data_IF_747715615914
#
_entry.id   IF_747715615914
#
_cell.length_a   1.000
_cell.length_b   1.000
_cell.length_c   1.000
_cell.angle_alpha   90.00
_cell.angle_beta   90.00
_cell.angle_gamma   90.00
#
_symmetry.space_group_name_H-M   'P 1'
#
loop_
_entity.id
_entity.type
_entity.pdbx_description
1 polymer ?
#
# COMPACT_ATOMS: atom_id res chain seq x y z
N UNK A 1 -22.08 -15.14 -54.75
CA UNK A 1 -20.46 -15.74 -55.83
C UNK A 1 -19.61 -14.91 -55.24
N UNK A 2 -18.29 -15.23 -53.81
CA UNK A 2 -17.45 -15.25 -53.97
C UNK A 2 -16.76 -14.27 -52.98
N UNK A 3 -15.98 -13.84 -52.41
CA UNK A 3 -15.10 -14.83 -51.80
C UNK A 3 -14.44 -14.46 -50.06
N UNK A 4 -14.35 -15.06 -49.41
CA UNK A 4 -13.39 -14.67 -47.97
C UNK A 4 -11.92 -14.76 -48.53
N UNK A 5 -11.46 -13.94 -48.05
CA UNK A 5 -9.82 -14.00 -47.84
C UNK A 5 -9.41 -13.28 -46.17
N UNK A 6 -9.58 -14.37 -45.60
CA UNK A 6 -8.64 -14.64 -44.48
C UNK A 6 -7.60 -14.34 -44.51
N UNK A 7 -6.52 -13.07 -43.89
CA UNK A 7 -5.29 -12.99 -43.52
C UNK A 7 -4.86 -13.50 -41.82
N UNK A 8 -3.45 -14.43 -42.15
CA UNK A 8 -2.95 -14.95 -41.13
C UNK A 8 -2.17 -14.28 -40.09
N UNK A 9 -2.59 -14.16 -38.77
CA UNK A 9 -2.17 -13.84 -37.77
C UNK A 9 -1.01 -14.45 -37.40
N UNK A 10 0.66 -13.72 -37.48
CA UNK A 10 1.85 -14.48 -37.33
C UNK A 10 2.17 -14.00 -35.95
N UNK A 11 2.05 -14.96 -35.36
CA UNK A 11 2.53 -14.79 -33.87
C UNK A 11 3.80 -15.32 -33.53
N UNK A 12 4.76 -14.26 -33.72
CA UNK A 12 6.01 -14.30 -33.59
C UNK A 12 6.68 -14.52 -31.93
N UNK A 13 6.41 -15.57 -31.66
CA UNK A 13 7.10 -16.22 -29.94
C UNK A 13 8.99 -16.24 -30.94
N UNK A 14 9.38 -15.51 -29.63
CA UNK A 14 10.56 -15.55 -29.62
C UNK A 14 10.93 -15.26 -28.15
N UNK A 15 10.83 -16.52 -27.40
CA UNK A 15 11.76 -16.84 -26.38
C UNK A 15 12.64 -18.03 -26.35
N UNK A 16 13.90 -17.34 -26.37
CA UNK A 16 15.32 -17.95 -26.51
C UNK A 16 15.50 -18.66 -24.92
N UNK A 17 14.83 -19.88 -24.75
CA UNK A 17 15.51 -20.64 -23.13
C UNK A 17 16.98 -20.85 -23.52
N UNK A 18 17.84 -20.41 -22.55
CA UNK A 18 18.94 -21.12 -22.34
C UNK A 18 19.61 -21.87 -21.50
N UNK A 19 19.40 -23.14 -21.96
CA UNK A 19 19.29 -24.18 -20.87
C UNK A 19 21.38 -24.28 -20.61
N UNK A 20 21.66 -24.46 -19.57
CA UNK A 20 22.81 -23.88 -19.22
C UNK A 20 22.89 -25.70 -18.57
N UNK A 21 23.48 -26.21 -19.43
CA UNK A 21 23.64 -27.47 -18.98
C UNK A 21 25.20 -27.50 -18.42
N UNK A 22 25.27 -27.48 -17.06
CA UNK A 22 26.32 -27.95 -15.91
C UNK A 22 26.84 -29.54 -16.08
N UNK A 23 28.39 -29.12 -16.66
CA UNK A 23 29.08 -30.40 -16.93
C UNK A 23 29.43 -30.68 -15.50
N UNK A 24 29.13 -31.64 -14.73
CA UNK A 24 30.05 -32.26 -14.00
C UNK A 24 31.55 -32.97 -14.08
N UNK A 25 32.08 -32.10 -13.64
CA UNK A 25 33.75 -32.67 -14.04
C UNK A 25 34.09 -33.65 -12.63
N UNK A 26 34.30 -35.06 -12.83
CA UNK A 26 35.15 -35.94 -11.83
C UNK A 26 35.83 -35.43 -11.24
N UNK A 27 36.55 -35.43 -10.40
CA UNK A 27 37.67 -35.15 -9.41
C UNK A 27 38.33 -36.64 -8.68
N UNK A 28 39.28 -37.03 -9.51
CA UNK A 28 40.04 -38.49 -8.65
C UNK A 28 40.18 -38.43 -7.15
N UNK A 29 39.95 -39.44 -6.80
CA UNK A 29 40.18 -40.31 -4.94
C UNK A 29 41.80 -40.01 -5.31
N UNK A 30 42.56 -39.52 -4.28
CA UNK A 30 43.53 -39.86 -3.83
C UNK A 30 43.38 -40.58 -2.81
N UNK A 31 43.76 -41.53 -2.45
CA UNK A 31 43.91 -42.59 -1.41
C UNK A 31 45.43 -42.34 -0.81
N UNK A 32 45.45 -41.97 0.62
CA UNK A 32 46.82 -42.04 1.16
C UNK A 32 46.29 -42.83 2.49
N UNK A 33 47.31 -43.63 2.67
CA UNK A 33 47.84 -44.92 3.59
C UNK A 33 48.05 -43.98 4.95
N UNK A 34 47.79 -44.38 5.79
CA UNK A 34 48.47 -44.08 7.21
C UNK A 34 49.11 -44.96 8.11
N UNK A 35 50.73 -44.45 8.18
CA UNK A 35 51.51 -44.91 8.64
C UNK A 35 51.78 -44.49 10.32
N UNK A 36 51.46 -44.83 11.31
CA UNK A 36 51.46 -44.47 13.16
C UNK A 36 53.24 -44.79 12.97
N UNK A 37 53.63 -43.57 13.96
CA UNK A 37 54.77 -43.38 14.31
C UNK A 37 54.72 -42.68 15.79
N UNK A 38 54.28 -43.23 16.96
CA UNK A 38 54.84 -43.00 18.33
C UNK A 38 56.02 -42.43 18.50
N UNK A 39 55.85 -41.40 19.44
CA UNK A 39 56.87 -41.12 19.82
C UNK A 39 57.00 -39.44 20.48
N UNK A 40 56.62 -39.59 22.04
CA UNK A 40 57.17 -38.31 22.88
C UNK A 40 56.26 -37.25 23.18
N UNK A 41 55.93 -37.14 24.51
CA UNK A 41 55.57 -35.86 25.64
C UNK A 41 56.62 -34.89 25.71
N UNK A 42 56.67 -33.89 25.64
CA UNK A 42 56.83 -33.12 26.80
C UNK A 42 55.77 -32.06 27.03
N UNK A 43 55.05 -31.80 28.66
CA UNK A 43 53.99 -31.48 29.34
C UNK A 43 54.83 -29.82 28.86
N UNK A 44 53.95 -28.60 28.54
CA UNK A 44 53.81 -27.15 28.55
C UNK A 44 52.34 -26.81 28.66
N UNK A 45 52.43 -26.30 29.90
CA UNK A 45 51.15 -25.47 30.05
C UNK A 45 50.07 -24.56 29.07
N UNK A 46 49.70 -25.16 28.23
CA UNK A 46 49.42 -24.31 27.16
C UNK A 46 48.04 -23.39 27.85
N UNK A 47 48.11 -21.78 27.40
CA UNK A 47 46.79 -21.11 27.95
C UNK A 47 45.85 -21.42 26.66
N UNK A 48 44.55 -21.89 27.61
CA UNK A 48 43.59 -22.23 26.65
C UNK A 48 43.50 -20.94 25.59
N UNK A 49 43.10 -21.19 24.52
CA UNK A 49 42.38 -20.22 23.67
C UNK A 49 41.17 -19.84 24.48
N UNK A 50 41.47 -18.33 24.74
CA UNK A 50 39.37 -18.13 24.82
C UNK A 50 39.21 -18.02 23.23
N UNK A 51 38.00 -18.92 22.85
CA UNK A 51 37.77 -19.09 21.96
C UNK A 51 37.14 -16.96 21.60
N UNK A 52 37.89 -16.53 20.62
CA UNK A 52 36.90 -15.12 20.18
C UNK A 52 35.90 -15.93 19.43
N UNK A 53 34.59 -15.08 19.80
CA UNK A 53 33.34 -15.65 19.58
C UNK A 53 33.55 -15.05 18.07
N UNK A 54 33.11 -15.53 16.80
CA UNK A 54 33.14 -14.63 15.90
C UNK A 54 32.61 -13.42 15.94
N UNK A 55 32.81 -12.07 15.41
CA UNK A 55 32.23 -11.40 15.55
C UNK A 55 31.28 -10.96 14.51
N UNK A 56 30.14 -11.61 14.56
CA UNK A 56 29.13 -12.00 13.70
C UNK A 56 27.77 -11.24 14.41
N UNK A 57 27.89 -9.68 14.46
CA UNK A 57 26.74 -9.25 14.44
C UNK A 57 25.46 -9.94 14.23
N UNK A 58 24.17 -9.51 15.11
CA UNK A 58 22.99 -10.25 14.63
C UNK A 58 22.48 -9.86 13.46
N UNK A 59 22.19 -10.75 12.32
CA UNK A 59 21.60 -10.52 11.11
C UNK A 59 20.03 -10.14 11.11
N UNK A 60 19.65 -9.18 11.03
CA UNK A 60 18.09 -8.22 10.49
C UNK A 60 18.30 -8.20 9.19
N UNK A 61 17.15 -9.21 8.70
CA UNK A 61 16.52 -9.65 7.41
C UNK A 61 15.67 -8.98 7.17
N UNK A 62 15.50 -7.43 6.11
CA UNK A 62 14.48 -6.65 5.59
C UNK A 62 13.86 -6.59 4.42
N UNK A 63 12.92 -7.11 4.25
CA UNK A 63 12.06 -7.22 2.85
C UNK A 63 11.30 -6.12 2.65
N UNK A 64 11.70 -5.26 1.33
CA UNK A 64 11.11 -4.47 0.63
C UNK A 64 10.34 -4.21 -0.10
N UNK A 65 9.24 -3.67 -0.38
CA UNK A 65 8.60 -3.56 -2.22
C UNK A 65 9.57 -2.52 -3.25
N UNK A 66 9.34 -2.71 -4.41
CA UNK A 66 10.45 -1.13 -4.98
C UNK A 66 10.41 -0.17 -4.94
N UNK A 67 9.32 0.45 -4.36
CA UNK A 67 8.59 1.71 -4.23
C UNK A 67 10.01 1.81 -2.64
N UNK A 68 10.28 1.36 -2.07
CA UNK A 68 10.44 0.96 -0.93
C UNK A 68 12.35 0.95 -0.77
N UNK A 69 12.97 0.96 -2.14
CA UNK A 69 14.15 0.36 -2.61
C UNK A 69 15.19 1.64 -1.91
N UNK A 70 16.13 1.15 -0.97
CA UNK A 70 16.58 2.10 -0.17
C UNK A 70 18.13 2.28 -1.54
N UNK A 71 18.08 1.72 -2.30
CA UNK A 71 19.13 1.86 -3.72
C UNK A 71 18.77 2.20 -4.80
N UNK A 72 17.63 2.82 -4.85
CA UNK A 72 16.58 3.89 -5.71
C UNK A 72 17.51 5.02 -5.94
N UNK A 73 16.88 5.96 -6.88
CA UNK A 73 17.57 6.98 -7.34
C UNK A 73 16.89 8.34 -6.73
N UNK A 74 15.70 7.82 -5.89
CA UNK A 74 14.83 8.94 -5.62
C UNK A 74 15.29 9.60 -3.85
N UNK A 75 15.10 10.58 -3.66
CA UNK A 75 15.24 11.27 -2.48
C UNK A 75 15.02 10.59 -1.19
N UNK A 76 13.78 9.92 -1.89
CA UNK A 76 13.39 9.57 -0.53
C UNK A 76 14.25 7.89 -0.57
N UNK A 77 14.81 6.92 -0.99
CA UNK A 77 15.42 6.33 -1.31
C UNK A 77 17.05 6.42 -0.57
N UNK A 78 17.73 7.57 -1.07
CA UNK A 78 18.44 8.10 -0.19
C UNK A 78 18.82 8.39 1.38
N UNK A 79 17.60 9.00 1.77
CA UNK A 79 17.26 9.37 2.93
C UNK A 79 16.56 8.15 3.66
N UNK A 80 15.81 6.93 3.54
CA UNK A 80 16.15 5.57 4.26
C UNK A 80 17.31 4.94 4.02
N UNK A 81 18.22 4.93 2.86
CA UNK A 81 19.45 4.23 2.85
C UNK A 81 20.28 4.87 4.31
N UNK A 82 20.55 5.95 4.16
CA UNK A 82 20.99 6.84 5.05
C UNK A 82 20.77 6.59 6.61
N UNK A 83 19.24 6.65 6.89
CA UNK A 83 18.27 5.90 7.91
C UNK A 83 19.26 5.05 8.18
N UNK A 84 19.11 3.61 7.85
CA UNK A 84 19.46 2.43 7.78
C UNK A 84 20.81 2.12 8.04
N UNK A 85 21.57 2.92 7.34
CA UNK A 85 23.25 3.08 7.95
C UNK A 85 23.71 3.41 8.87
N UNK A 86 22.85 5.02 9.43
CA UNK A 86 23.09 5.43 11.05
C UNK A 86 22.89 4.30 12.06
N UNK A 87 21.50 3.92 11.90
CA UNK A 87 21.49 2.43 12.23
C UNK A 87 22.05 1.90 13.20
N UNK A 88 22.81 1.26 11.81
CA UNK A 88 23.69 0.51 11.69
C UNK A 88 25.24 0.78 12.67
N UNK A 89 25.66 1.94 11.87
CA UNK A 89 26.79 2.69 12.95
C UNK A 89 26.49 2.69 14.18
N UNK A 90 25.13 3.07 14.84
CA UNK A 90 25.08 3.73 16.57
C UNK A 90 24.97 1.95 16.90
N UNK A 91 24.69 0.81 16.17
CA UNK A 91 24.25 -0.67 16.60
C UNK A 91 25.35 -1.45 16.20
N UNK A 92 26.72 -1.60 16.82
CA UNK A 92 27.35 -2.39 16.11
C UNK A 92 27.56 -3.98 15.90
N UNK A 93 26.58 -4.42 17.12
CA UNK A 93 26.04 -5.68 16.95
C UNK A 93 25.11 -5.99 16.29
N UNK A 94 24.23 -5.17 15.32
CA UNK A 94 23.28 -5.05 14.35
C UNK A 94 24.28 -5.33 12.94
N UNK A 95 23.85 -6.55 11.92
CA UNK A 95 23.75 -6.30 10.63
C UNK A 95 22.77 -6.16 10.11
N UNK A 96 22.22 -4.99 8.90
CA UNK A 96 20.79 -5.11 7.90
C UNK A 96 21.38 -5.92 6.67
N UNK A 97 20.22 -6.56 6.46
CA UNK A 97 20.26 -7.13 5.40
C UNK A 97 18.81 -6.66 4.44
N UNK A 98 18.78 -5.96 3.71
CA UNK A 98 17.79 -5.58 2.96
C UNK A 98 17.69 -6.20 1.48
N UNK A 99 16.20 -6.69 1.20
CA UNK A 99 16.11 -7.71 -0.09
C UNK A 99 14.87 -6.57 -0.86
N UNK A 100 15.16 -6.59 -1.60
CA UNK A 100 13.76 -5.99 -2.78
C UNK A 100 13.01 -6.86 -3.29
N UNK A 101 12.20 -7.48 -3.39
CA UNK A 101 11.17 -7.76 -3.36
C UNK A 101 9.70 -7.85 -4.64
N UNK A 102 9.17 -8.00 -5.65
CA UNK A 102 7.91 -7.36 -5.86
C UNK A 102 6.88 -7.88 -5.31
N UNK A 103 5.92 -6.45 -5.24
CA UNK A 103 4.64 -6.76 -4.38
C UNK A 103 3.76 -7.58 -4.87
N UNK A 104 3.29 -8.09 -5.97
CA UNK A 104 2.83 -8.93 -5.88
C UNK A 104 3.19 -10.20 -7.13
N UNK A 105 2.44 -11.08 -7.27
CA UNK A 105 2.77 -12.16 -8.54
C UNK A 105 3.81 -13.32 -7.76
N UNK A 106 4.21 -14.51 -8.01
CA UNK A 106 4.93 -15.55 -7.86
C UNK A 106 6.09 -14.88 -7.77
N UNK A 107 6.37 -15.02 -6.18
CA UNK A 107 7.79 -14.32 -5.62
C UNK A 107 7.90 -13.32 -5.21
N UNK A 108 6.30 -12.69 -5.26
CA UNK A 108 6.45 -11.51 -4.37
C UNK A 108 5.99 -11.67 -2.90
N UNK A 109 6.41 -10.32 -2.24
CA UNK A 109 6.18 -10.25 -0.92
C UNK A 109 5.75 -10.83 0.14
N UNK A 110 4.02 -11.62 -0.62
CA UNK A 110 3.37 -12.43 0.33
C UNK A 110 3.89 -14.06 0.07
N UNK A 111 3.71 -14.35 -1.32
CA UNK A 111 4.28 -15.74 -2.12
C UNK A 111 5.47 -16.02 -1.19
N UNK A 112 6.30 -14.96 -1.16
CA UNK A 112 7.59 -15.55 -0.24
C UNK A 112 7.81 -15.84 0.56
N UNK A 113 7.22 -15.04 1.51
CA UNK A 113 6.55 -15.40 3.08
C UNK A 113 6.03 -16.39 3.26
N UNK A 114 4.76 -17.14 2.66
CA UNK A 114 4.43 -17.80 2.41
C UNK A 114 5.61 -19.64 2.00
N UNK A 115 6.21 -19.68 1.24
CA UNK A 115 7.19 -20.65 0.18
C UNK A 115 8.05 -20.50 1.75
N UNK A 116 8.82 -19.09 1.90
CA UNK A 116 10.02 -19.22 2.99
C UNK A 116 9.51 -20.02 4.49
N UNK A 117 8.46 -19.66 4.99
CA UNK A 117 7.89 -20.29 6.50
C UNK A 117 7.71 -21.79 5.88
N UNK A 118 6.85 -22.48 4.89
CA UNK A 118 6.62 -23.60 4.74
C UNK A 118 7.97 -24.14 4.58
N UNK A 119 9.26 -24.24 3.64
CA UNK A 119 10.26 -24.85 3.30
C UNK A 119 11.48 -24.62 4.04
N UNK A 120 11.56 -23.38 5.00
CA UNK A 120 12.78 -22.83 5.02
C UNK A 120 12.36 -21.50 5.96
N UNK A 121 11.77 -21.62 7.15
CA UNK A 121 11.53 -20.51 7.94
C UNK A 121 12.98 -20.02 9.03
N UNK A 122 13.76 -20.41 8.45
CA UNK A 122 15.46 -19.45 8.89
C UNK A 122 15.86 -18.65 7.92
N UNK A 123 15.33 -18.71 6.79
CA UNK A 123 15.59 -17.50 5.77
C UNK A 123 13.99 -16.20 5.88
N UNK A 124 13.12 -16.84 6.47
CA UNK A 124 12.02 -15.50 6.99
C UNK A 124 12.76 -14.21 7.24
N UNK A 125 12.45 -13.14 6.55
CA UNK A 125 12.70 -11.97 7.05
C UNK A 125 12.48 -11.63 8.31
N UNK A 126 13.24 -10.64 9.15
CA UNK A 126 12.72 -10.18 10.69
C UNK A 126 11.78 -9.26 10.77
N UNK A 127 11.69 -8.12 9.26
CA UNK A 127 10.78 -7.33 9.18
C UNK A 127 10.71 -7.18 7.53
N UNK A 128 9.44 -7.02 7.62
CA UNK A 128 8.54 -6.82 6.13
C UNK A 128 8.13 -5.48 6.26
N UNK A 129 8.29 -4.77 4.84
CA UNK A 129 6.98 -3.28 4.78
C UNK A 129 5.87 -4.06 4.15
N UNK A 130 4.77 -3.86 4.81
CA UNK A 130 3.54 -4.60 3.54
C UNK A 130 2.53 -3.42 3.49
N UNK A 131 1.68 -3.14 2.38
CA UNK A 131 0.10 -2.08 2.83
C UNK A 131 -0.43 -3.06 3.36
N UNK A 132 -1.78 -2.38 3.53
CA UNK A 132 -2.82 -3.16 4.48
C UNK A 132 -3.18 -4.27 4.07
N UNK A 133 -3.38 -4.63 2.69
CA UNK A 133 -4.40 -5.96 2.45
C UNK A 133 -3.18 -7.15 2.30
N UNK A 134 -1.85 -6.73 1.89
CA UNK A 134 -1.21 -7.89 2.21
C UNK A 134 -0.58 -8.27 3.60
N UNK A 135 -0.92 -7.19 4.57
CA UNK A 135 -0.42 -7.54 6.41
C UNK A 135 -1.91 -8.14 6.93
N UNK A 136 -3.36 -7.99 6.14
CA UNK A 136 -4.29 -8.79 6.89
C UNK A 136 -3.75 -10.05 6.50
N UNK A 137 -4.00 -10.33 4.84
CA UNK A 137 -3.43 -11.66 4.49
C UNK A 137 -2.39 -12.37 5.15
N UNK A 138 -1.65 -11.83 5.46
CA UNK A 138 -0.22 -12.52 6.15
C UNK A 138 -0.46 -12.69 7.66
N UNK A 139 -1.29 -12.24 8.34
CA UNK A 139 -1.69 -11.80 9.62
C UNK A 139 -2.22 -13.19 9.86
N UNK A 140 -3.63 -13.03 9.19
CA UNK A 140 -4.57 -14.09 8.79
C UNK A 140 -3.93 -15.68 8.57
N UNK A 141 -2.89 -15.70 8.12
CA UNK A 141 -2.24 -16.60 7.33
C UNK A 141 -1.33 -17.23 8.51
N UNK A 142 -0.95 -16.49 9.40
CA UNK A 142 -0.21 -16.41 10.46
C UNK A 142 1.23 -16.39 10.47
N UNK A 143 1.91 -15.78 9.31
CA UNK A 143 3.11 -15.70 8.91
C UNK A 143 3.61 -14.50 10.01
N UNK A 144 3.14 -13.89 10.70
CA UNK A 144 3.23 -12.76 11.14
C UNK A 144 2.94 -12.89 12.82
N UNK A 145 4.08 -11.79 13.73
CA UNK A 145 3.84 -11.64 15.02
C UNK A 145 3.67 -10.54 15.33
N UNK A 146 2.16 -10.29 16.53
CA UNK A 146 2.25 -8.97 16.78
C UNK A 146 2.96 -7.86 17.85
N UNK A 147 2.71 -7.14 17.98
CA UNK A 147 3.83 -6.26 18.29
C UNK A 147 3.37 -5.94 20.05
N UNK A 148 2.58 -6.31 20.43
CA UNK A 148 1.56 -6.61 21.93
C UNK A 148 2.71 -7.00 22.77
N UNK A 149 3.00 -6.28 23.88
CA UNK A 149 3.69 -6.19 24.69
C UNK A 149 4.96 -6.44 24.44
N UNK A 150 5.60 -5.80 22.84
CA UNK A 150 7.00 -5.56 22.46
C UNK A 150 7.41 -4.42 22.16
N UNK A 151 6.24 -3.20 22.04
CA UNK A 151 6.44 -2.08 22.08
C UNK A 151 5.44 -0.97 22.19
N UNK A 152 5.08 -0.28 22.58
CA UNK A 152 4.28 0.78 23.25
C UNK A 152 4.20 1.93 22.64
N UNK A 153 4.82 1.88 21.48
CA UNK A 153 4.83 3.42 20.48
C UNK A 153 3.71 3.94 20.02
N UNK A 154 2.73 2.66 19.76
CA UNK A 154 1.13 3.13 19.09
C UNK A 154 0.23 3.67 20.28
N UNK A 155 0.95 3.33 21.42
CA UNK A 155 -0.27 3.88 22.57
C UNK A 155 -0.18 5.87 22.25
N UNK A 156 1.17 6.61 21.84
CA UNK A 156 1.25 7.47 21.27
C UNK A 156 0.06 8.25 20.68
N UNK A 157 -0.35 9.41 21.65
CA UNK A 157 -1.71 10.31 20.73
C UNK A 157 -1.53 10.78 19.45
N UNK A 158 -0.12 11.09 19.52
CA UNK A 158 0.26 11.47 17.93
C UNK A 158 -0.13 11.14 16.27
N UNK A 159 -0.36 9.66 16.31
CA UNK A 159 -1.22 8.87 15.35
C UNK A 159 -2.21 9.60 14.71
N UNK A 160 -2.19 9.29 13.94
CA UNK A 160 -3.75 9.85 12.82
C UNK A 160 -4.72 8.38 13.28
N UNK A 161 -6.00 8.52 13.67
CA UNK A 161 -6.89 7.84 13.42
C UNK A 161 -7.04 6.91 12.61
N UNK A 162 -6.61 6.85 11.24
CA UNK A 162 -6.81 5.69 10.27
C UNK A 162 -4.81 5.15 10.50
N UNK A 163 -4.51 5.66 10.82
CA UNK A 163 -3.28 4.73 11.13
C UNK A 163 -3.31 4.27 12.30
N UNK A 164 -4.10 3.77 13.41
CA UNK A 164 -3.90 3.48 14.57
C UNK A 164 -4.89 2.19 13.75
N UNK A 165 -5.98 2.28 13.36
CA UNK A 165 -6.77 1.22 12.67
C UNK A 165 -5.93 0.66 11.37
N UNK A 166 -4.85 1.14 10.66
CA UNK A 166 -4.05 0.60 9.77
C UNK A 166 -3.04 -0.47 10.42
N UNK A 167 -2.57 -0.02 12.01
CA UNK A 167 -1.69 -1.03 12.56
C UNK A 167 -2.64 -2.25 13.03
N UNK A 168 -3.98 -1.90 13.35
CA UNK A 168 -4.51 -3.21 14.01
C UNK A 168 -5.22 -4.18 12.90
N UNK A 169 -5.14 -5.49 13.88
CA UNK A 169 -6.01 -6.78 13.13
C UNK A 169 -6.45 -6.82 14.31
N UNK A 170 -8.33 -6.94 14.26
CA UNK A 170 -9.18 -7.82 14.74
C UNK A 170 -8.56 -6.66 16.55
N UNK A 171 -7.83 -7.52 17.40
CA UNK A 171 -7.20 -7.25 18.93
C UNK A 171 -5.64 -6.95 19.34
N UNK A 172 -5.27 -7.21 18.27
CA UNK A 172 -3.57 -6.74 18.09
C UNK A 172 -3.20 -6.09 17.09
N UNK A 173 -1.67 -5.51 17.42
CA UNK A 173 -1.21 -4.52 16.72
C UNK A 173 -0.48 -5.54 15.74
N UNK A 174 0.01 -5.54 14.59
CA UNK A 174 0.56 -6.50 13.54
C UNK A 174 1.31 -5.29 12.91
N UNK A 175 0.98 -4.42 13.12
CA UNK A 175 1.92 -3.53 11.87
C UNK A 175 2.40 -2.02 12.75
N UNK A 176 3.38 -1.39 12.32
CA UNK A 176 3.66 -0.23 12.50
C UNK A 176 3.46 0.91 11.62
N UNK A 177 2.83 2.13 11.42
CA UNK A 177 2.45 2.37 9.99
C UNK A 177 3.74 3.32 9.74
N UNK A 178 4.11 3.67 8.78
CA UNK A 178 4.96 4.15 8.00
C UNK A 178 4.84 5.20 7.09
N UNK A 179 4.09 4.42 6.20
CA UNK A 179 3.39 5.91 4.97
C UNK A 179 1.97 5.35 5.11
N UNK A 180 1.04 6.20 5.13
CA UNK A 180 -0.05 6.93 4.87
C UNK A 180 -0.29 7.18 3.14
N UNK A 181 -1.58 6.97 2.63
CA UNK A 181 -2.32 7.41 1.74
C UNK A 181 -3.95 7.61 1.71
N UNK A 182 -4.57 8.26 0.99
CA UNK A 182 -6.21 8.56 1.10
C UNK A 182 -6.63 9.16 -0.27
N UNK A 183 -7.58 9.17 -0.63
CA UNK A 183 -8.21 10.16 -1.30
C UNK A 183 -8.34 11.11 -1.40
N UNK A 184 -7.92 12.33 -2.71
CA UNK A 184 -8.22 13.50 -2.82
C UNK A 184 -8.28 14.00 -4.07
N UNK A 185 -8.87 15.15 -3.76
CA UNK A 185 -9.31 15.87 -4.90
C UNK A 185 -8.01 16.90 -5.71
N UNK A 186 -7.47 16.15 -6.42
CA UNK A 186 -6.75 16.73 -7.52
C UNK A 186 -7.33 18.12 -8.41
N UNK A 187 -6.97 19.12 -8.94
CA UNK A 187 -7.34 20.17 -9.12
C UNK A 187 -6.45 21.09 -10.06
N UNK A 188 -6.78 21.76 -10.90
CA UNK A 188 -5.73 23.11 -11.63
C UNK A 188 -6.38 24.64 -10.69
N UNK A 189 -6.03 25.39 -10.57
CA UNK A 189 -6.22 26.48 -10.00
C UNK A 189 -6.26 27.29 -11.26
N UNK A 190 -5.97 27.35 -12.17
CA UNK A 190 -6.29 28.13 -13.31
C UNK A 190 -7.57 28.09 -13.87
N UNK A 191 -7.82 26.54 -13.40
CA UNK A 191 -8.90 26.22 -14.14
C UNK A 191 -10.42 26.38 -13.52
N UNK A 192 -10.06 26.51 -11.66
CA UNK A 192 -11.14 26.60 -11.06
C UNK A 192 -10.87 27.14 -9.89
N UNK A 193 -11.30 28.26 -9.73
CA UNK A 193 -11.18 29.19 -8.52
C UNK A 193 -11.70 28.86 -7.22
N UNK A 194 -12.46 27.75 -7.30
CA UNK A 194 -12.90 27.11 -5.61
C UNK A 194 -13.58 25.65 -6.47
N UNK A 195 -12.70 24.48 -5.03
CA UNK A 195 -12.99 23.57 -5.01
C UNK A 195 -14.43 23.23 -4.73
N UNK A 196 -15.19 22.61 -5.02
CA UNK A 196 -16.80 22.11 -4.27
C UNK A 196 -16.67 21.01 -3.37
N UNK A 197 -17.08 21.72 -2.15
CA UNK A 197 -17.42 21.14 -1.26
C UNK A 197 -17.77 20.01 -0.40
N UNK A 198 -19.23 20.04 -1.42
CA UNK A 198 -19.88 19.06 -1.17
C UNK A 198 -20.71 18.23 -2.39
N UNK A 199 -21.16 17.16 -2.97
CA UNK A 199 -21.67 16.72 -4.52
C UNK A 199 -22.73 17.56 -4.79
N UNK A 200 -23.43 18.31 -3.69
CA UNK A 200 -24.46 19.47 -4.90
C UNK A 200 -23.53 20.40 -5.32
N UNK A 201 -22.90 20.76 -4.93
CA UNK A 201 -21.90 22.46 -5.09
C UNK A 201 -20.95 21.28 -6.24
N UNK A 202 -20.69 20.07 -6.31
CA UNK A 202 -20.04 20.25 -7.64
C UNK A 202 -20.87 20.13 -8.91
N UNK A 203 -22.67 19.62 -8.57
CA UNK A 203 -23.38 20.11 -9.46
C UNK A 203 -23.77 21.40 -10.28
N UNK A 204 -23.85 22.18 -9.25
CA UNK A 204 -23.61 23.58 -9.25
C UNK A 204 -22.65 24.55 -9.87
N UNK A 205 -21.45 23.86 -9.84
CA UNK A 205 -20.17 24.11 -10.67
C UNK A 205 -20.45 24.16 -12.32
N UNK A 206 -21.23 22.39 -12.37
CA UNK A 206 -21.01 22.17 -13.83
C UNK A 206 -19.54 21.51 -14.05
N UNK A 207 -18.68 21.45 -13.82
CA UNK A 207 -17.02 20.93 -14.38
C UNK A 207 -17.20 19.47 -14.02
N UNK A 208 -16.64 19.13 -14.95
CA UNK A 208 -16.14 17.57 -14.87
C UNK A 208 -15.36 17.07 -13.73
N UNK A 209 -15.80 15.70 -13.14
CA UNK A 209 -14.96 15.35 -12.12
C UNK A 209 -14.67 14.28 -12.74
N UNK A 210 -13.27 13.93 -12.79
CA UNK A 210 -12.44 12.54 -13.10
C UNK A 210 -12.70 11.82 -12.20
N UNK A 211 -12.88 10.40 -12.57
CA UNK A 211 -13.28 9.33 -11.30
C UNK A 211 -12.69 7.65 -12.26
N UNK A 212 -11.85 6.71 -11.90
CA UNK A 212 -12.13 5.71 -12.51
C UNK A 212 -13.81 4.90 -12.07
N UNK A 213 -14.48 4.82 -13.28
CA UNK A 213 -15.95 4.24 -13.26
C UNK A 213 -16.20 3.11 -13.06
N UNK A 214 -14.80 2.76 -13.73
CA UNK A 214 -14.94 1.23 -14.13
C UNK A 214 -13.79 0.87 -13.30
N UNK A 215 -13.26 1.23 -12.12
CA UNK A 215 -12.77 0.42 -11.04
C UNK A 215 -13.07 -1.19 -10.28
N UNK A 216 -12.52 -1.96 -10.25
CA UNK A 216 -13.65 -3.18 -9.95
C UNK A 216 -13.49 -3.03 -8.42
N UNK A 217 -12.70 -2.37 -7.80
CA UNK A 217 -12.62 -2.13 -5.95
C UNK A 217 -13.92 -0.81 -5.90
N UNK A 218 -14.32 0.00 -6.72
CA UNK A 218 -14.95 1.07 -6.56
C UNK A 218 -14.62 1.57 -5.77
N UNK A 219 -13.82 2.26 -4.94
CA UNK A 219 -13.40 2.60 -3.89
C UNK A 219 -13.68 3.88 -4.01
N UNK A 220 -13.90 4.83 -5.20
CA UNK A 220 -14.78 6.61 -5.19
C UNK A 220 -16.48 6.05 -4.65
N UNK A 221 -16.68 5.29 -5.20
CA UNK A 221 -18.38 4.92 -4.81
C UNK A 221 -18.62 4.04 -3.35
N UNK A 222 -17.71 3.58 -3.04
CA UNK A 222 -17.08 3.09 -1.52
C UNK A 222 -17.46 3.95 -0.17
N UNK A 223 -16.06 4.84 -0.75
CA UNK A 223 -15.68 6.47 -0.07
C UNK A 223 -17.23 7.51 -0.16
N UNK A 224 -17.60 7.94 -1.29
CA UNK A 224 -19.16 8.02 -1.00
C UNK A 224 -20.42 7.66 -0.20
N UNK A 225 -20.23 6.26 -0.45
CA UNK A 225 -20.91 5.46 0.21
C UNK A 225 -21.08 5.72 1.44
N UNK A 226 -19.86 5.14 2.09
CA UNK A 226 -19.46 5.61 3.37
C UNK A 226 -19.93 6.93 4.26
N UNK A 227 -19.45 7.73 3.23
CA UNK A 227 -19.86 9.31 3.85
C UNK A 227 -21.27 9.75 3.94
N UNK A 228 -22.09 9.03 3.23
CA UNK A 228 -23.43 9.22 3.60
C UNK A 228 -23.92 8.51 4.88
N UNK A 229 -22.89 7.47 5.66
CA UNK A 229 -23.03 7.09 6.39
C UNK A 229 -23.46 5.39 6.06
N UNK A 230 -23.51 5.08 5.51
CA UNK A 230 -23.61 3.79 4.91
C UNK A 230 -22.79 2.77 5.25
N UNK A 231 -23.54 1.57 5.74
CA UNK A 231 -21.88 0.30 6.31
C UNK A 231 -21.90 -0.53 5.51
N UNK A 232 -20.42 -1.34 5.82
CA UNK A 232 -20.24 -2.51 4.45
C UNK A 232 -20.23 -3.46 5.50
N UNK A 233 -20.78 -3.56 6.90
CA UNK A 233 -20.81 -4.94 6.90
C UNK A 233 -21.91 -5.09 7.95
N UNK A 234 -22.58 -6.44 8.03
CA UNK A 234 -23.38 -6.36 9.20
C UNK A 234 -22.97 -6.37 10.69
N UNK A 235 -23.72 -6.53 11.26
CA UNK A 235 -23.11 -6.80 12.81
C UNK A 235 -22.97 -8.31 13.19
N UNK A 236 -22.47 -9.09 12.07
CA UNK A 236 -21.59 -10.57 12.30
C UNK A 236 -20.64 -10.18 11.64
N UNK A 237 -20.29 -8.75 10.97
CA UNK A 237 -19.30 -8.46 10.43
C UNK A 237 -18.92 -9.00 8.45
N UNK A 238 -20.47 -9.55 7.91
CA UNK A 238 -20.51 -10.20 6.87
C UNK A 238 -20.69 -9.26 5.99
N UNK A 239 -20.41 -9.20 5.02
CA UNK A 239 -20.54 -7.96 3.39
C UNK A 239 -22.16 -7.57 3.41
N UNK A 240 -22.45 -5.94 3.60
CA UNK A 240 -23.74 -5.94 3.61
C UNK A 240 -23.60 -4.14 3.28
N UNK A 241 -24.64 -3.88 2.57
CA UNK A 241 -24.90 -2.52 2.44
C UNK A 241 -26.15 -2.12 2.93
N UNK A 242 -26.12 -0.83 3.20
CA UNK A 242 -27.65 -0.10 3.59
C UNK A 242 -28.17 0.04 2.06
N UNK A 243 -29.37 -0.42 1.57
CA UNK A 243 -30.01 0.07 0.31
C UNK A 243 -30.37 1.58 -0.02
N UNK A 244 -30.80 2.36 1.32
CA UNK A 244 -31.34 3.66 1.20
C UNK A 244 -29.75 4.52 0.92
N UNK A 245 -28.98 4.58 1.53
CA UNK A 245 -28.29 5.40 1.30
C UNK A 245 -26.99 4.92 -0.09
N UNK A 246 -26.88 3.66 -0.41
CA UNK A 246 -26.68 2.91 -1.45
C UNK A 246 -27.32 3.55 -2.71
N UNK A 247 -29.21 3.90 -2.82
CA UNK A 247 -29.71 4.72 -3.98
C UNK A 247 -29.31 6.45 -3.90
N UNK A 248 -29.06 7.26 -2.91
CA UNK A 248 -29.06 8.57 -2.33
C UNK A 248 -27.44 8.49 -3.40
N UNK A 249 -26.55 7.98 -2.95
CA UNK A 249 -25.44 8.24 -3.82
C UNK A 249 -25.47 7.82 -5.57
N UNK A 250 -25.99 6.90 -5.73
CA UNK A 250 -26.57 6.32 -7.00
C UNK A 250 -27.84 7.55 -7.94
N UNK A 251 -28.17 7.80 -7.61
CA UNK A 251 -29.68 9.44 -7.43
C UNK A 251 -28.30 10.13 -7.90
N UNK A 252 -27.46 11.01 -7.26
CA UNK A 252 -26.08 11.88 -7.12
C UNK A 252 -25.42 11.40 -8.65
N UNK A 253 -25.17 9.85 -9.12
CA UNK A 253 -23.97 9.44 -9.81
C UNK A 253 -25.15 9.81 -11.58
N UNK A 254 -26.54 9.77 -11.41
CA UNK A 254 -27.52 10.29 -12.47
C UNK A 254 -27.35 11.49 -12.61
N UNK A 255 -28.06 12.25 -11.78
CA UNK A 255 -28.12 13.66 -11.98
C UNK A 255 -26.88 14.08 -12.21
N UNK A 256 -25.51 13.89 -11.89
CA UNK A 256 -23.93 14.17 -11.97
C UNK A 256 -23.99 13.91 -13.69
N UNK A 257 -24.49 12.80 -14.08
CA UNK A 257 -24.77 11.84 -15.68
C UNK A 257 -25.06 12.92 -16.48
N UNK A 258 -26.11 13.27 -16.37
CA UNK A 258 -27.12 14.05 -17.09
C UNK A 258 -26.99 15.59 -16.68
N UNK A 259 -26.23 16.25 -16.06
CA UNK A 259 -25.52 17.51 -15.68
C UNK A 259 -24.34 17.72 -16.57
N UNK A 260 -23.46 16.66 -16.89
CA UNK A 260 -22.18 16.25 -17.03
C UNK A 260 -21.28 16.67 -16.65
N UNK A 261 -21.28 16.68 -15.08
CA UNK A 261 -20.00 16.57 -14.18
C UNK A 261 -19.48 14.90 -14.16
N UNK A 262 -20.27 14.24 -14.04
CA UNK A 262 -19.99 12.82 -14.48
C UNK A 262 -20.31 12.25 -15.57
N UNK A 263 -20.27 12.55 -16.47
CA UNK A 263 -20.35 11.83 -18.21
C UNK A 263 -20.07 9.98 -18.21
N UNK A 264 -21.19 9.89 -19.19
CA UNK A 264 -20.74 8.53 -19.08
C UNK A 264 -19.59 7.35 -19.97
N UNK A 265 -18.57 8.55 -19.79
CA UNK A 265 -17.58 8.62 -20.94
C UNK A 265 -16.28 8.14 -19.75
N UNK A 266 -16.52 8.59 -18.49
CA UNK A 266 -15.96 8.12 -17.37
C UNK A 266 -15.44 6.82 -17.49
N UNK A 267 -16.35 6.29 -17.52
CA UNK A 267 -16.33 4.74 -17.83
C UNK A 267 -15.27 3.76 -19.24
N UNK A 268 -14.77 4.38 -19.31
CA UNK A 268 -13.26 4.48 -20.19
C UNK A 268 -11.93 3.85 -18.78
N UNK A 269 -12.20 4.64 -17.62
CA UNK A 269 -11.71 4.56 -17.00
C UNK A 269 -11.27 3.37 -15.82
N UNK A 270 -11.11 2.19 -15.62
CA UNK A 270 -10.71 1.68 -14.58
C UNK A 270 -9.53 1.70 -13.37
N UNK A 271 -8.45 2.63 -13.51
CA UNK A 271 -7.79 3.24 -12.88
C UNK A 271 -7.22 4.53 -12.53
N UNK A 272 -6.63 4.37 -11.09
CA UNK A 272 -6.19 6.13 -11.14
C UNK A 272 -5.37 6.80 -12.06
N UNK A 273 -4.35 5.67 -12.42
CA UNK A 273 -3.22 5.89 -13.83
C UNK A 273 -3.54 6.70 -15.00
N UNK A 274 -4.60 5.74 -15.39
CA UNK A 274 -5.93 6.35 -16.72
C UNK A 274 -6.39 7.83 -16.30
N UNK A 275 -7.03 7.78 -14.92
CA UNK A 275 -7.74 9.24 -14.63
C UNK A 275 -6.49 10.29 -14.53
N UNK A 276 -5.55 10.12 -13.95
CA UNK A 276 -4.53 11.11 -13.84
C UNK A 276 -3.39 11.19 -15.11
N UNK A 277 -3.28 10.05 -15.79
CA UNK A 277 -2.81 10.56 -17.35
C UNK A 277 -3.81 11.73 -18.26
N UNK A 278 -5.47 11.79 -17.56
CA UNK A 278 -5.91 12.21 -18.55
C UNK A 278 -6.26 13.79 -17.90
N UNK A 279 -6.32 13.78 -16.46
CA UNK A 279 -6.13 15.11 -16.18
C UNK A 279 -5.19 16.25 -16.24
N UNK A 280 -4.20 14.83 -16.30
CA UNK A 280 -2.66 15.77 -16.70
C UNK A 280 -3.32 16.31 -18.36
N UNK A 281 -3.57 15.50 -19.25
CA UNK A 281 -3.33 15.40 -20.47
C UNK A 281 -4.31 16.63 -21.42
N UNK A 282 -5.43 17.13 -20.44
CA UNK A 282 -6.70 17.22 -20.64
C UNK A 282 -7.26 18.88 -20.09
N UNK A 283 -7.99 19.49 -20.56
CA UNK A 283 -8.24 20.76 -19.79
C UNK A 283 -9.23 20.24 -18.44
N UNK A 284 -8.99 19.17 -17.88
CA UNK A 284 -10.10 19.19 -17.09
C UNK A 284 -9.72 19.24 -15.95
N UNK A 285 -10.95 20.13 -14.84
CA UNK A 285 -10.23 21.00 -13.87
C UNK A 285 -10.20 20.29 -12.42
N UNK A 286 -10.35 19.39 -12.91
CA UNK A 286 -10.43 18.42 -11.13
C UNK A 286 -10.46 16.71 -11.61
N UNK A 287 -9.95 16.07 -10.55
CA UNK A 287 -9.83 14.46 -10.55
C UNK A 287 -9.44 14.12 -9.39
N UNK A 288 -10.23 12.65 -9.18
CA UNK A 288 -10.63 12.41 -7.30
C UNK A 288 -9.09 11.72 -7.99
N UNK A 289 -8.34 11.46 -7.17
CA UNK A 289 -6.72 10.61 -7.34
C UNK A 289 -6.29 10.03 -5.86
N UNK A 290 -5.27 9.73 -5.72
CA UNK A 290 -4.32 9.19 -4.31
C UNK A 290 -3.58 10.37 -4.10
N UNK A 291 -3.42 11.13 -2.54
CA UNK A 291 -2.58 11.69 -2.16
C UNK A 291 -1.04 11.48 -2.63
N UNK A 292 -0.99 10.35 -2.96
CA UNK A 292 0.34 10.02 -2.68
C UNK A 292 0.81 10.14 -4.86
N UNK A 293 -0.33 10.32 -5.66
CA UNK A 293 -0.26 10.45 -6.68
C UNK A 293 0.08 12.15 -6.89
N UNK A 294 -0.65 12.58 -6.45
CA UNK A 294 -0.94 14.33 -6.17
C UNK A 294 0.38 14.58 -6.14
N UNK A 295 1.02 14.33 -5.10
CA UNK A 295 2.53 14.90 -4.03
C UNK A 295 3.62 14.32 -5.09
N UNK A 296 3.78 13.47 -5.34
CA UNK A 296 4.53 13.06 -6.15
C UNK A 296 4.81 13.87 -7.98
N UNK A 297 3.45 14.21 -8.28
CA UNK A 297 3.46 15.20 -9.31
C UNK A 297 4.07 16.71 -9.27
N UNK A 298 3.28 16.62 -8.24
CA UNK A 298 3.81 18.45 -7.50
C UNK A 298 5.14 18.56 -7.20
N UNK A 299 6.10 17.69 -6.57
CA UNK A 299 7.87 17.50 -6.50
C UNK A 299 8.14 17.56 -7.82
N UNK A 300 7.56 16.99 -8.70
CA UNK A 300 8.41 16.97 -10.13
C UNK A 300 7.73 18.55 -10.97
N UNK A 301 7.39 19.15 -10.14
CA UNK A 301 7.30 20.60 -10.96
C UNK A 301 6.47 21.01 -11.79
N UNK A 302 5.10 20.23 -10.95
CA UNK A 302 3.93 20.88 -11.99
C UNK A 302 3.30 21.99 -11.06
N UNK A 303 3.65 23.27 -11.75
CA UNK A 303 2.60 24.52 -10.55
C UNK A 303 1.67 24.90 -10.69
N UNK A 304 0.53 24.33 -11.73
CA UNK A 304 -0.82 24.03 -12.34
C UNK A 304 -2.03 22.85 -11.30
N UNK A 305 -0.67 23.02 -10.52
CA UNK A 305 -1.23 21.61 -9.48
C UNK A 305 -1.90 22.15 -7.58
N UNK A 306 -3.28 21.61 -7.25
CA UNK A 306 -3.46 21.89 -5.82
C UNK A 306 -4.51 20.56 -5.51
N UNK A 307 -4.42 20.57 -4.13
CA UNK A 307 -4.98 19.08 -3.97
C UNK A 307 -6.37 19.94 -2.53
N UNK A 308 -6.98 19.33 -2.57
CA UNK A 308 -8.51 19.87 -1.56
C UNK A 308 -9.32 18.70 -1.07
N UNK A 309 -10.01 18.25 0.08
CA UNK A 309 -10.51 17.40 0.79
C UNK A 309 -11.63 16.86 -0.81
N UNK A 310 -12.00 15.70 -0.62
CA UNK A 310 -13.54 15.10 -1.83
C UNK A 310 -14.72 15.86 -1.40
N UNK A 311 -15.35 16.79 -2.65
CA UNK A 311 -16.82 16.70 -1.93
C UNK A 311 -17.52 15.35 -1.50
N UNK A 312 -18.33 15.73 -0.53
CA UNK A 312 -18.73 14.66 0.26
C UNK A 312 -20.17 14.67 0.05
N UNK A 313 -21.46 13.98 0.32
CA UNK A 313 -22.76 14.06 0.41
C UNK A 313 -23.38 15.64 1.11
N UNK A 314 -23.04 15.85 2.58
CA UNK A 314 -22.89 16.78 2.84
C UNK A 314 -22.42 17.56 3.89
N UNK A 315 -21.20 17.50 2.80
CA UNK A 315 -20.20 18.34 3.11
C UNK A 315 -19.16 18.62 4.25
N UNK A 316 -19.41 16.83 5.51
CA UNK A 316 -18.27 17.26 6.26
C UNK A 316 -17.29 16.00 5.87
N UNK A 317 -15.95 16.74 5.81
CA UNK A 317 -15.23 15.82 5.58
C UNK A 317 -14.88 14.37 5.24
N UNK A 318 -15.06 13.64 4.63
CA UNK A 318 -14.21 12.19 4.56
C UNK A 318 -13.85 11.82 3.75
N UNK A 319 -13.08 10.72 3.92
CA UNK A 319 -11.93 9.92 2.50
C UNK A 319 -12.05 8.40 2.97
N UNK A 320 -11.38 7.75 2.11
CA UNK A 320 -10.90 6.56 2.71
C UNK A 320 -9.17 6.92 2.38
N UNK A 321 -8.71 5.78 4.14
CA UNK A 321 -7.29 6.11 3.60
C UNK A 321 -6.84 4.43 3.47
N UNK A 322 -5.31 4.41 3.31
CA UNK A 322 -4.55 3.49 2.90
C UNK A 322 -3.16 3.49 4.04
N UNK A 323 -2.31 2.10 3.38
CA UNK A 323 -1.14 3.05 3.78
C UNK A 323 0.07 1.39 4.09
N UNK A 324 1.35 1.65 4.71
CA UNK A 324 2.33 0.82 4.27
C UNK A 324 2.32 0.39 5.86
N UNK A 325 3.07 -0.80 6.61
CA UNK A 325 3.24 -0.54 8.24
C UNK A 325 4.53 -1.67 8.02
N UNK A 326 5.59 -1.34 8.81
CA UNK A 326 6.50 -2.27 9.43
C UNK A 326 5.70 -3.88 10.24
N UNK A 327 6.21 -4.78 9.54
CA UNK A 327 5.60 -5.89 10.08
C UNK A 327 6.71 -6.65 11.11
N UNK A 328 6.29 -7.68 11.52
CA UNK A 328 7.68 -8.37 12.29
C UNK A 328 6.96 -9.87 11.72
N UNK A 329 7.77 -10.75 10.95
CA UNK A 329 7.57 -12.28 9.95
C UNK A 329 8.98 -12.92 10.92
N UNK A 330 9.54 -13.02 11.55
CA UNK A 330 10.87 -13.59 12.17
C UNK A 330 10.53 -14.26 13.35
N UNK A 331 11.27 -15.79 13.53
CA UNK A 331 10.99 -16.57 14.41
C UNK A 331 11.54 -16.52 15.61
N UNK A 332 12.74 -16.05 15.32
CA UNK A 332 13.34 -15.56 16.61
C UNK A 332 13.21 -14.45 17.53
N UNK A 333 13.01 -14.74 18.82
CA UNK A 333 12.58 -13.64 19.76
C UNK A 333 13.56 -12.52 19.72
N UNK A 334 14.96 -12.75 20.40
CA UNK A 334 16.14 -11.62 20.47
C UNK A 334 15.75 -10.86 19.27
N UNK A 335 15.74 -11.92 17.77
CA UNK A 335 16.25 -10.68 16.63
C UNK A 335 14.51 -9.82 16.56
N UNK A 336 13.69 -10.20 16.87
CA UNK A 336 12.49 -9.77 17.05
C UNK A 336 12.64 -8.37 17.87
N UNK A 337 13.01 -8.36 18.78
CA UNK A 337 13.14 -7.25 19.60
C UNK A 337 13.92 -6.43 19.00
N UNK A 338 15.45 -6.76 18.74
CA UNK A 338 15.72 -5.99 17.99
C UNK A 338 15.15 -5.29 16.50
N UNK A 339 14.33 -5.74 15.76
CA UNK A 339 13.61 -5.40 14.99
C UNK A 339 12.77 -4.50 15.27
N UNK A 340 12.01 -4.67 16.06
CA UNK A 340 11.16 -3.67 17.09
C UNK A 340 12.29 -2.07 17.39
N UNK A 341 13.09 -2.28 17.74
CA UNK A 341 13.97 -1.15 18.01
C UNK A 341 13.74 -0.55 16.47
N UNK A 342 14.48 -1.44 15.91
CA UNK A 342 14.81 -0.38 14.12
C UNK A 342 13.67 0.20 13.92
N UNK A 343 12.12 -0.31 13.70
CA UNK A 343 11.06 0.13 13.93
C UNK A 343 11.17 1.29 14.24
N UNK A 344 10.88 1.26 15.91
CA UNK A 344 10.88 2.63 16.36
C UNK A 344 11.61 3.56 16.10
N UNK A 345 13.26 3.42 15.54
CA UNK A 345 13.94 4.05 14.73
C UNK A 345 13.21 4.62 13.19
N UNK A 346 12.80 4.12 12.69
CA UNK A 346 12.27 4.34 11.59
C UNK A 346 11.12 5.33 11.72
N UNK A 347 10.55 5.29 12.56
CA UNK A 347 9.18 6.21 12.78
C UNK A 347 9.14 7.03 13.93
N UNK A 348 10.60 7.19 14.28
CA UNK A 348 10.99 8.55 14.52
C UNK A 348 9.85 9.69 14.19
N UNK A 349 9.80 10.94 14.80
CA UNK A 349 8.61 12.04 13.84
C UNK A 349 9.20 13.00 12.85
N UNK A 350 10.74 13.00 13.44
CA UNK A 350 11.69 13.89 12.93
C UNK A 350 11.98 13.35 10.99
N UNK A 351 12.29 11.74 11.43
CA UNK A 351 12.69 11.49 10.31
C UNK A 351 10.94 10.92 9.05
N UNK A 352 9.89 10.71 9.96
CA UNK A 352 9.01 10.04 9.16
C UNK A 352 8.45 11.34 8.32
N UNK A 353 8.80 13.20 8.65
CA UNK A 353 8.38 14.22 8.60
C UNK A 353 9.05 14.41 7.37
N UNK A 354 10.26 14.08 7.32
CA UNK A 354 11.67 14.45 6.11
C UNK A 354 11.16 12.97 4.97
N UNK A 355 11.09 11.63 5.23
CA UNK A 355 11.12 10.84 4.42
C UNK A 355 9.44 10.96 3.99
N UNK A 356 8.31 11.37 4.28
CA UNK A 356 7.11 10.99 3.62
C UNK A 356 7.35 12.07 2.84
N UNK A 357 7.48 13.76 3.20
CA UNK A 357 7.20 14.29 1.90
C UNK A 357 8.04 14.17 1.54
N UNK A 358 9.54 13.75 1.03
CA UNK A 358 10.29 13.46 -0.13
C UNK A 358 9.85 12.32 -1.34
N UNK A 359 9.18 11.36 -0.01
CA UNK A 359 8.57 10.38 -0.83
C UNK A 359 6.90 10.58 -1.21
N UNK A 360 6.03 11.45 -1.31
CA UNK A 360 5.22 11.81 -1.37
C UNK A 360 4.33 10.78 -0.65
N UNK A 361 4.16 10.78 0.29
CA UNK A 361 3.42 9.84 1.23
C UNK A 361 2.62 10.83 2.51
N UNK A 362 1.24 10.31 2.80
CA UNK A 362 1.26 11.26 3.90
C UNK A 362 1.41 10.60 5.05
N UNK A 363 2.32 12.11 6.44
CA UNK A 363 2.85 11.34 7.45
C UNK A 363 1.75 10.47 8.45
N UNK A 364 1.92 9.34 8.95
CA UNK A 364 0.71 9.03 9.65
C UNK A 364 0.73 8.89 11.00
N UNK A 365 1.51 10.08 11.58
CA UNK A 365 1.60 11.15 12.67
C UNK A 365 1.86 12.74 12.43
N UNK A 366 0.55 13.15 13.92
CA UNK A 366 0.47 14.46 13.74
C UNK A 366 1.61 15.27 14.10
N UNK A 367 2.53 15.14 14.86
CA UNK A 367 3.83 15.35 15.25
C UNK A 367 5.13 15.63 13.90
N UNK A 368 4.95 14.47 13.13
CA UNK A 368 5.67 14.62 11.82
C UNK A 368 4.90 15.72 10.62
N UNK A 369 3.65 15.40 10.56
CA UNK A 369 3.08 16.64 9.54
C UNK A 369 3.54 17.83 10.15
N UNK A 370 3.28 18.27 11.19
CA UNK A 370 3.44 19.31 11.61
C UNK A 370 5.39 20.35 11.79
N UNK A 371 5.97 19.00 11.20
CA UNK A 371 6.93 19.60 11.08
C UNK A 371 7.47 19.75 9.37
N UNK A 372 6.27 19.56 8.45
CA UNK A 372 6.73 20.29 7.10
C UNK A 372 6.32 21.63 6.54
N UNK A 373 7.17 21.80 5.91
CA UNK A 373 7.63 23.14 5.58
C UNK A 373 6.65 23.74 5.28
N UNK A 374 5.89 23.19 4.22
CA UNK A 374 4.82 23.85 3.48
C UNK A 374 3.26 24.16 4.29
N UNK A 375 2.83 25.67 4.31
CA UNK A 375 2.09 25.59 5.25
C UNK A 375 0.93 25.00 4.46
N UNK A 376 0.39 25.61 3.80
CA UNK A 376 -0.88 25.39 2.47
C UNK A 376 -0.86 23.88 2.55
N UNK A 377 0.22 23.13 1.84
CA UNK A 377 -0.10 21.78 1.87
C UNK A 377 -0.31 21.00 3.38
N UNK A 378 0.60 21.32 4.24
CA UNK A 378 0.23 20.99 5.28
C UNK A 378 -1.27 21.13 6.21
N UNK A 379 -1.63 21.92 5.81
CA UNK A 379 -2.85 22.48 6.61
C UNK A 379 -4.09 21.60 6.17
N UNK A 380 -3.91 21.48 4.35
CA UNK A 380 -4.64 20.45 3.53
C UNK A 380 -5.10 18.91 4.19
N UNK A 381 -3.90 18.56 3.68
CA UNK A 381 -3.11 17.04 4.31
C UNK A 381 -3.81 17.20 5.81
N UNK A 382 -3.27 17.61 7.04
CA UNK A 382 -4.08 17.92 8.03
C UNK A 382 -5.32 17.55 8.43
N UNK A 383 -6.59 18.45 7.34
CA UNK A 383 -7.55 18.37 7.35
C UNK A 383 -8.16 16.71 6.65
N UNK A 384 -7.38 16.59 5.51
CA UNK A 384 -7.32 15.01 4.82
C UNK A 384 -7.50 14.20 6.26
N UNK A 385 -6.10 14.00 6.63
CA UNK A 385 -5.52 13.48 7.77
C UNK A 385 -6.51 12.85 9.07
N UNK A 386 -7.02 14.34 9.15
CA UNK A 386 -8.09 13.73 10.59
C UNK A 386 -10.10 12.92 10.03
N UNK A 387 -9.71 13.33 8.73
CA UNK A 387 -11.30 13.02 7.89
C UNK A 387 -11.12 11.32 7.22
N UNK A 388 -9.77 10.81 7.66
CA UNK A 388 -9.42 9.89 7.07
C UNK A 388 -9.62 8.60 7.74
N UNK A 389 -10.09 7.76 7.05
CA UNK A 389 -11.18 6.51 7.45
C UNK A 389 -10.72 5.35 6.70
N UNK A 390 -10.03 4.36 7.61
CA UNK A 390 -9.08 3.00 7.08
C UNK A 390 -9.94 2.67 5.86
N UNK A 391 -9.24 2.03 4.60
CA UNK A 391 -10.55 1.33 3.86
C UNK A 391 -11.21 -0.13 4.44
N UNK A 392 -12.22 -0.38 4.01
CA UNK A 392 -12.71 -1.63 4.24
C UNK A 392 -11.58 -2.81 3.89
N UNK A 393 -12.10 -3.89 4.40
CA UNK A 393 -10.88 -5.10 4.59
C UNK A 393 -10.91 -5.23 3.18
N UNK A 394 -9.55 -6.46 2.78
CA UNK A 394 -9.60 -6.53 1.02
C UNK A 394 -10.72 -7.50 0.71
N UNK A 395 -11.12 -8.28 1.38
CA UNK A 395 -12.19 -9.21 1.38
C UNK A 395 -13.70 -8.54 1.17
N UNK A 396 -13.40 -7.51 1.96
CA UNK A 396 -14.92 -6.74 1.73
C UNK A 396 -14.70 -6.16 0.42
N UNK A 397 -14.02 -5.53 0.00
CA UNK A 397 -13.87 -4.38 -1.25
C UNK A 397 -13.74 -6.00 -2.45
N UNK A 398 -12.91 -6.69 -2.27
CA UNK A 398 -13.52 -7.79 -3.52
C UNK A 398 -14.82 -8.23 -3.61
N UNK A 399 -15.57 -8.16 -2.88
CA UNK A 399 -16.71 -8.66 -2.87
C UNK A 399 -17.62 -7.40 -3.28
N UNK A 400 -17.61 -6.75 -2.13
CA UNK A 400 -18.43 -5.27 -2.55
C UNK A 400 -17.97 -4.48 -3.86
N UNK A 401 -17.00 -4.35 -4.60
CA UNK A 401 -16.87 -3.76 -5.80
C UNK A 401 -17.51 -3.85 -7.06
N UNK A 402 -17.11 -5.18 -7.04
CA UNK A 402 -17.69 -5.41 -8.48
C UNK A 402 -19.31 -4.98 -8.78
N UNK A 403 -19.59 -5.51 -7.51
CA UNK A 403 -21.60 -4.91 -7.99
C UNK A 403 -21.83 -3.69 -7.71
N UNK A 404 -21.03 -2.63 -7.14
CA UNK A 404 -20.86 -1.37 -7.02
C UNK A 404 -20.40 -0.60 -8.42
N UNK A 405 -19.84 -1.13 -8.77
CA UNK A 405 -19.08 -0.81 -10.44
C UNK A 405 -19.95 -1.15 -11.43
N UNK A 406 -20.42 -2.49 -11.11
CA UNK A 406 -21.44 -2.64 -12.20
C UNK A 406 -22.84 -1.49 -11.72
N UNK A 407 -23.42 -1.07 -10.87
CA UNK A 407 -24.45 -0.36 -10.53
C UNK A 407 -24.08 1.27 -11.20
N UNK A 408 -23.17 1.37 -10.67
CA UNK A 408 -22.00 2.95 -11.27
C UNK A 408 -22.46 3.32 -12.99
N UNK A 409 -21.94 2.03 -13.52
CA UNK A 409 -21.81 2.03 -14.97
C UNK A 409 -23.06 1.79 -15.46
N UNK A 410 -24.03 1.10 -14.82
CA UNK A 410 -25.35 1.18 -15.63
C UNK A 410 -26.37 2.65 -15.41
N UNK A 411 -26.08 3.07 -14.35
CA UNK A 411 -26.50 4.24 -14.09
C UNK A 411 -25.64 5.27 -14.92
N UNK A 412 -24.74 5.73 -15.34
CA UNK A 412 -24.02 6.48 -15.80
C UNK A 412 -24.25 6.01 -17.55
N UNK A 413 -24.74 5.23 -18.08
CA UNK A 413 -25.24 4.91 -18.80
C UNK A 413 -26.84 4.94 -19.46
N UNK A 414 -27.28 5.05 -18.33
CA UNK A 414 -28.44 5.23 -18.40
C UNK A 414 -29.64 3.81 -18.37
N UNK A 415 -28.94 3.31 -18.40
CA UNK A 415 -28.80 1.52 -18.74
C UNK A 415 -30.26 1.08 -17.24
N UNK A 416 -29.74 1.48 -16.17
CA UNK A 416 -30.33 1.33 -15.06
C UNK A 416 -31.11 2.69 -14.36
N UNK A 417 -32.01 2.83 -14.09
CA UNK A 417 -32.49 4.12 -12.55
C UNK A 417 -31.86 3.58 -11.35
N UNK A 418 -31.23 4.10 -10.44
CA UNK A 418 -30.84 4.27 -9.10
C UNK A 418 -31.54 3.23 -8.40
N UNK A 419 -32.72 3.19 -8.20
CA UNK A 419 -33.45 1.88 -7.42
C UNK A 419 -33.34 0.70 -7.69
N UNK A 420 -33.17 0.41 -9.13
CA UNK A 420 -33.19 -1.06 -9.78
C UNK A 420 -31.87 -1.29 -9.77
N UNK A 421 -30.76 -0.70 -10.05
CA UNK A 421 -29.54 -0.32 -9.60
C UNK A 421 -29.16 -1.22 -8.16
N UNK A 422 -29.32 0.01 -7.35
CA UNK A 422 -29.07 -0.46 -5.88
C UNK A 422 -29.33 -1.73 -5.25
N UNK A 423 -30.96 -2.26 -5.59
CA UNK A 423 -31.39 -3.51 -5.29
C UNK A 423 -30.99 -4.79 -6.04
N UNK A 424 -30.05 -4.42 -7.17
CA UNK A 424 -29.45 -5.43 -7.96
C UNK A 424 -27.77 -5.58 -7.03
N UNK A 425 -27.23 -4.99 -6.82
CA UNK A 425 -26.31 -4.93 -5.81
C UNK A 425 -26.27 -5.86 -4.95
N UNK A 426 -27.18 -4.92 -3.51
CA UNK A 426 -28.27 -6.37 -2.57
C UNK A 426 -28.28 -7.59 -2.81
N UNK A 427 -28.93 -7.79 -4.10
CA UNK A 427 -29.42 -9.66 -4.23
C UNK A 427 -28.55 -10.00 -4.84
N UNK A 428 -26.73 -9.67 -5.51
CA UNK A 428 -26.05 -9.87 -5.21
C UNK A 428 -25.04 -10.30 -4.36
N UNK A 429 -25.10 -9.53 -3.50
CA UNK A 429 -24.26 -9.50 -2.03
C UNK A 429 -24.78 -10.82 -1.11
N UNK A 430 -26.29 -10.62 -1.02
CA UNK A 430 -27.31 -11.67 -0.43
C UNK A 430 -27.00 -13.15 -1.22
N UNK A 431 -26.11 -13.17 -2.21
CA UNK A 431 -26.94 -14.77 -3.08
C UNK A 431 -25.44 -15.62 -1.75
N UNK A 432 -26.16 -16.71 -2.24
CA UNK A 432 -25.27 -17.57 -0.97
C UNK A 432 -23.64 -18.09 -1.48
#
# INVERSE_FOLDING_TARGET
>A
MVGCTSLPFNLGSNSQVRTLIAERTLLPTASTTLEAKETGLPTSAGVTPVATLPMGGLLIRIWLPPEFDPEGNSTASGLLKARLEAYAAENPAVRLEVRVKALDGPGGLLDSLVAANAAAPLVLPDLVLLPRPLLESAALKGLLYPYDGLSNIMENQSWFEYARQLAHLKASTYGIPFAGDSMVLAHHPSLLEATPYNLENSLTLGEVLLYPATDPQAIFTLCMYQAEGGSTQDAQGRPSLDEASLVKILEYDQRASLAGVMPYTLTQYSDDAQVWEAFLGTPYPMAVTWASTYLSHKQSGQDDLAMAPLPTPDGVPFTLATGWSWVLAGQDPARRMLSVKLVEYLVDKDFLAEWTYAAGYLPPRVDALQSWQEAEARQVIEQISYSARLMPSADLVATLGPALEQAVVSVLKAQSDPQTAAQAVIDQINQP
#
